data_IF_924604671300
#
_entry.id   IF_924604671300
#
_cell.length_a   1.000
_cell.length_b   1.000
_cell.length_c   1.000
_cell.angle_alpha   90.00
_cell.angle_beta   90.00
_cell.angle_gamma   90.00
#
_symmetry.space_group_name_H-M   'P 1'
#
loop_
_entity.id
_entity.type
_entity.pdbx_description
1 polymer ?
#
# COMPACT_ATOMS: atom_id res chain seq x y z
N UNK A 1 22.60 41.41 32.99
CA UNK A 1 23.08 40.30 31.74
C UNK A 1 21.82 40.32 30.92
N UNK A 2 21.71 41.27 29.98
CA UNK A 2 20.71 41.85 28.72
C UNK A 2 21.50 41.16 27.85
N UNK A 3 21.34 40.28 27.08
CA UNK A 3 21.56 39.37 25.79
C UNK A 3 20.51 39.66 24.26
N UNK A 4 21.12 40.89 23.64
CA UNK A 4 19.98 40.97 22.26
C UNK A 4 20.40 40.01 21.53
N UNK A 5 19.33 39.62 20.76
CA UNK A 5 19.08 39.06 19.09
C UNK A 5 18.29 39.79 18.38
N UNK A 6 18.77 40.86 17.82
CA UNK A 6 18.39 41.31 16.38
C UNK A 6 18.63 40.03 15.42
N UNK A 7 17.47 39.98 14.71
CA UNK A 7 17.50 39.27 13.71
C UNK A 7 16.74 40.21 12.42
N UNK A 8 17.67 40.97 11.90
CA UNK A 8 16.87 41.36 10.46
C UNK A 8 17.08 40.17 9.78
N UNK A 9 15.91 39.57 9.12
CA UNK A 9 15.91 39.35 7.72
C UNK A 9 14.26 39.46 7.23
N UNK A 10 14.44 40.38 6.42
CA UNK A 10 14.97 39.83 4.66
C UNK A 10 14.24 39.63 4.14
N UNK A 11 13.40 40.97 3.52
CA UNK A 11 12.93 41.21 2.34
C UNK A 11 13.21 39.75 1.20
N UNK A 12 11.89 39.32 1.22
CA UNK A 12 11.55 38.15 -0.37
C UNK A 12 11.11 39.09 -1.58
N UNK A 13 11.07 39.51 -2.03
CA UNK A 13 10.96 40.27 -3.46
C UNK A 13 9.32 39.39 -3.63
N UNK A 14 8.00 39.78 -3.64
CA UNK A 14 7.12 39.53 -4.51
C UNK A 14 7.24 39.39 -6.21
N UNK A 15 7.47 39.25 -6.57
CA UNK A 15 7.75 39.30 -8.09
C UNK A 15 6.50 38.62 -8.58
N UNK A 16 5.79 38.76 -9.60
CA UNK A 16 4.67 38.74 -10.19
C UNK A 16 5.27 37.15 -11.63
N UNK A 17 4.08 36.07 -10.99
CA UNK A 17 3.78 35.69 -12.71
C UNK A 17 2.59 35.44 -12.96
N UNK A 18 1.94 36.82 -13.31
CA UNK A 18 0.16 36.43 -13.50
C UNK A 18 0.69 36.08 -14.87
N UNK A 19 0.10 34.92 -15.22
CA UNK A 19 -0.06 34.62 -16.34
C UNK A 19 -1.70 34.03 -16.57
N UNK A 20 -2.64 34.81 -16.43
CA UNK A 20 -3.94 34.57 -16.88
C UNK A 20 -4.08 33.27 -17.75
N UNK A 21 -4.43 32.21 -17.38
CA UNK A 21 -4.87 31.31 -18.56
C UNK A 21 -7.03 31.67 -18.76
N UNK A 22 -6.62 31.85 -19.49
CA UNK A 22 -8.08 32.14 -20.42
C UNK A 22 -9.08 30.76 -20.36
N UNK A 23 -9.79 31.20 -19.51
CA UNK A 23 -11.49 30.18 -19.69
C UNK A 23 -11.14 29.28 -20.87
N UNK A 24 -11.34 28.72 -20.75
CA UNK A 24 -11.26 26.96 -21.99
C UNK A 24 -12.93 26.78 -21.68
N UNK A 25 -13.83 27.26 -23.04
CA UNK A 25 -14.59 27.22 -23.21
C UNK A 25 -15.08 25.69 -23.52
N UNK A 26 -16.17 24.74 -23.38
CA UNK A 26 -16.49 23.59 -23.45
C UNK A 26 -16.75 23.77 -25.01
N UNK A 27 -16.23 22.88 -26.00
CA UNK A 27 -16.60 22.31 -26.69
C UNK A 27 -16.77 20.83 -27.13
N UNK A 28 -18.23 20.34 -26.82
CA UNK A 28 -18.71 19.13 -27.02
C UNK A 28 -18.79 19.16 -28.55
N UNK A 29 -17.65 18.30 -29.36
CA UNK A 29 -17.72 17.65 -30.01
C UNK A 29 -17.00 16.54 -30.19
N UNK A 30 -17.82 15.37 -30.53
CA UNK A 30 -17.78 14.21 -30.96
C UNK A 30 -16.83 13.66 -32.07
N UNK A 31 -15.43 13.54 -31.73
CA UNK A 31 -15.03 12.76 -33.42
C UNK A 31 -14.73 11.56 -33.29
N UNK A 32 -16.04 10.97 -34.26
CA UNK A 32 -16.01 9.93 -34.91
C UNK A 32 -14.32 9.67 -35.77
N UNK A 33 -13.61 8.93 -35.34
CA UNK A 33 -12.62 8.77 -36.50
C UNK A 33 -12.63 7.93 -36.84
N UNK A 34 -13.75 7.51 -38.28
CA UNK A 34 -14.29 6.48 -39.08
C UNK A 34 -13.09 6.51 -40.19
N UNK A 35 -11.92 5.86 -39.94
CA UNK A 35 -10.65 5.20 -41.18
C UNK A 35 -11.32 5.21 -42.37
N UNK A 36 -11.86 5.77 -43.36
CA UNK A 36 -12.13 5.72 -45.04
C UNK A 36 -11.00 5.34 -46.00
N UNK A 37 -11.41 3.83 -45.88
CA UNK A 37 -10.30 3.21 -46.52
C UNK A 37 -11.45 2.84 -47.69
N UNK A 38 -10.79 2.63 -48.85
CA UNK A 38 -11.74 2.34 -50.40
C UNK A 38 -11.81 0.96 -50.11
N UNK A 39 -13.31 0.89 -50.40
CA UNK A 39 -14.57 0.40 -50.74
C UNK A 39 -15.02 0.14 -52.35
N UNK A 40 -14.38 0.60 -52.92
CA UNK A 40 -14.54 0.50 -54.81
C UNK A 40 -13.89 -0.69 -55.48
N UNK A 41 -13.95 -1.80 -55.32
CA UNK A 41 -14.14 -3.31 -55.91
C UNK A 41 -13.89 -4.47 -55.02
N UNK A 42 -15.58 -4.97 -54.28
CA UNK A 42 -15.76 -6.43 -54.20
C UNK A 42 -16.76 -6.80 -54.23
N UNK A 43 -16.24 -7.96 -55.13
CA UNK A 43 -17.04 -8.84 -56.14
C UNK A 43 -17.81 -9.51 -54.99
N UNK A 44 -19.68 -9.94 -55.08
CA UNK A 44 -20.33 -10.32 -53.80
C UNK A 44 -19.74 -11.51 -53.74
N UNK A 45 -18.81 -11.78 -52.48
CA UNK A 45 -18.60 -13.23 -51.71
C UNK A 45 -19.97 -13.92 -51.49
N UNK A 46 -20.26 -14.99 -51.79
CA UNK A 46 -21.77 -15.52 -51.28
C UNK A 46 -21.82 -16.24 -49.96
N UNK A 47 -22.29 -15.40 -49.39
CA UNK A 47 -22.63 -15.50 -48.02
C UNK A 47 -23.14 -17.23 -47.37
N UNK A 48 -22.14 -17.77 -47.26
CA UNK A 48 -22.22 -19.05 -46.94
C UNK A 48 -22.22 -18.83 -45.41
N UNK A 49 -23.23 -19.14 -44.88
CA UNK A 49 -23.88 -19.91 -43.72
C UNK A 49 -23.95 -18.03 -42.23
N UNK A 50 -25.08 -17.64 -42.38
CA UNK A 50 -25.74 -16.88 -41.45
C UNK A 50 -25.38 -17.26 -39.98
N UNK A 51 -24.18 -17.97 -39.35
CA UNK A 51 -24.61 -18.71 -37.91
C UNK A 51 -25.71 -17.58 -37.33
N UNK A 52 -26.98 -18.65 -36.68
CA UNK A 52 -27.82 -18.02 -36.04
C UNK A 52 -26.90 -17.68 -34.97
N UNK A 53 -27.09 -16.23 -34.76
CA UNK A 53 -26.04 -15.37 -33.38
C UNK A 53 -27.41 -15.94 -32.17
N UNK A 54 -26.75 -16.82 -31.59
CA UNK A 54 -27.87 -17.41 -30.12
C UNK A 54 -28.03 -15.68 -29.66
N UNK A 55 -29.30 -15.23 -29.77
CA UNK A 55 -29.77 -13.80 -28.89
C UNK A 55 -29.72 -14.13 -27.59
N UNK A 56 -28.80 -13.90 -26.75
CA UNK A 56 -28.70 -14.25 -25.37
C UNK A 56 -29.48 -13.22 -24.63
N UNK A 57 -30.81 -13.88 -23.76
CA UNK A 57 -31.57 -12.81 -22.95
C UNK A 57 -31.07 -11.52 -22.73
N UNK A 58 -31.58 -10.20 -22.49
CA UNK A 58 -30.98 -9.01 -21.62
C UNK A 58 -30.38 -9.27 -20.68
N UNK A 59 -30.85 -10.34 -19.74
CA UNK A 59 -30.38 -10.55 -18.48
C UNK A 59 -29.22 -11.27 -18.70
N UNK A 60 -29.38 -12.49 -19.84
CA UNK A 60 -27.73 -13.11 -19.37
C UNK A 60 -26.51 -11.79 -19.85
N UNK A 61 -26.99 -11.16 -20.65
CA UNK A 61 -26.05 -10.19 -21.39
C UNK A 61 -25.08 -9.13 -20.25
N UNK A 62 -26.59 -9.07 -19.61
CA UNK A 62 -25.86 -7.93 -17.95
C UNK A 62 -25.14 -9.10 -17.24
N UNK A 63 -25.32 -10.36 -17.18
CA UNK A 63 -24.54 -11.11 -16.19
C UNK A 63 -23.21 -11.37 -16.56
N UNK A 64 -23.55 -11.38 -17.92
CA UNK A 64 -21.71 -11.85 -18.88
C UNK A 64 -20.77 -10.54 -18.59
N UNK A 65 -21.50 -9.75 -19.03
CA UNK A 65 -20.64 -8.55 -18.94
C UNK A 65 -20.36 -7.96 -17.16
N UNK A 66 -21.21 -8.21 -16.30
CA UNK A 66 -20.78 -8.20 -14.93
C UNK A 66 -19.82 -9.31 -14.56
N UNK A 67 -19.46 -10.40 -14.97
CA UNK A 67 -18.61 -11.36 -14.50
C UNK A 67 -17.52 -11.34 -15.07
N UNK A 68 -17.43 -10.48 -16.32
CA UNK A 68 -16.44 -10.24 -17.29
C UNK A 68 -15.69 -8.92 -16.55
N UNK A 69 -16.85 -8.05 -15.74
CA UNK A 69 -15.65 -6.89 -15.92
C UNK A 69 -15.21 -7.55 -14.37
N UNK A 70 -15.86 -8.25 -13.59
CA UNK A 70 -15.31 -8.47 -12.02
C UNK A 70 -13.95 -9.17 -12.46
N UNK A 71 -13.50 -10.17 -13.20
CA UNK A 71 -12.67 -10.87 -14.32
C UNK A 71 -11.58 -10.02 -14.33
N UNK A 72 -11.56 -9.03 -14.75
CA UNK A 72 -10.70 -8.10 -15.25
C UNK A 72 -10.25 -7.05 -13.53
N UNK A 73 -11.11 -6.65 -13.04
CA UNK A 73 -10.83 -5.91 -11.98
C UNK A 73 -10.11 -6.91 -10.87
N UNK A 74 -10.49 -8.30 -10.78
CA UNK A 74 -9.64 -9.80 -10.56
C UNK A 74 -7.61 -9.86 -10.94
N UNK A 75 -7.91 -9.33 -12.49
CA UNK A 75 -6.79 -9.58 -13.18
C UNK A 75 -5.82 -8.62 -12.30
N UNK A 76 -6.31 -7.36 -12.53
CA UNK A 76 -5.48 -6.17 -12.10
C UNK A 76 -4.87 -6.32 -10.37
N UNK A 77 -5.14 -6.94 -9.96
CA UNK A 77 -4.72 -6.99 -8.42
C UNK A 77 -3.54 -7.81 -8.42
N UNK A 78 -2.75 -7.39 -7.34
CA UNK A 78 -1.28 -8.11 -7.29
C UNK A 78 -1.48 -9.49 -7.34
N UNK A 79 -2.41 -10.21 -7.15
CA UNK A 79 -2.81 -11.49 -7.26
C UNK A 79 -2.85 -12.17 -8.16
N UNK A 80 -3.62 -11.68 -9.15
CA UNK A 80 -3.87 -11.67 -10.71
C UNK A 80 -2.97 -11.22 -11.68
N UNK A 81 -2.24 -10.17 -11.40
CA UNK A 81 -0.42 -10.10 -12.08
C UNK A 81 0.49 -11.04 -11.95
N UNK A 82 0.58 -11.60 -10.73
CA UNK A 82 1.52 -13.00 -10.38
C UNK A 82 0.99 -13.92 -11.34
N UNK A 83 -0.54 -14.23 -11.31
CA UNK A 83 -0.97 -15.56 -11.97
C UNK A 83 -0.84 -15.49 -13.67
N UNK A 84 -0.94 -13.91 -13.87
CA UNK A 84 -0.85 -13.61 -15.38
C UNK A 84 0.64 -13.48 -15.89
N UNK A 85 1.31 -13.35 -15.10
CA UNK A 85 3.29 -13.49 -15.41
C UNK A 85 3.68 -14.98 -15.82
N UNK A 86 2.55 -15.92 -15.19
CA UNK A 86 2.92 -16.84 -15.37
C UNK A 86 2.10 -17.92 -16.09
N UNK A 87 1.35 -16.96 -17.01
CA UNK A 87 0.16 -17.94 -17.69
C UNK A 87 -0.20 -16.86 -19.25
N UNK A 88 0.21 -15.76 -19.49
CA UNK A 88 0.29 -14.68 -20.38
C UNK A 88 1.15 -14.74 -20.91
N UNK A 89 1.40 -14.44 -22.17
CA UNK A 89 2.27 -14.00 -23.17
C UNK A 89 3.06 -13.12 -22.27
N UNK A 90 4.51 -12.69 -22.55
CA UNK A 90 5.13 -10.76 -22.17
C UNK A 90 4.43 -9.92 -22.18
N UNK A 91 3.90 -9.84 -23.43
CA UNK A 91 3.42 -8.36 -24.46
C UNK A 91 1.82 -8.33 -23.83
N UNK A 92 0.86 -9.76 -23.64
CA UNK A 92 -0.37 -9.83 -22.67
C UNK A 92 -0.03 -8.78 -21.22
N UNK A 93 1.04 -9.30 -20.49
CA UNK A 93 1.44 -9.29 -19.51
C UNK A 93 1.56 -7.85 -19.27
N UNK A 94 2.12 -7.35 -20.63
CA UNK A 94 2.63 -5.67 -19.65
C UNK A 94 1.81 -4.91 -20.27
N UNK A 95 0.82 -5.13 -20.85
CA UNK A 95 -0.58 -4.85 -21.45
C UNK A 95 -1.18 -4.48 -20.09
N UNK A 96 -1.38 -5.62 -19.01
CA UNK A 96 -2.31 -5.63 -18.14
C UNK A 96 -1.49 -5.06 -17.23
N UNK A 97 0.16 -4.93 -17.00
CA UNK A 97 0.36 -4.32 -15.95
C UNK A 97 0.05 -3.08 -15.95
N UNK A 98 0.65 -2.24 -16.70
CA UNK A 98 0.51 -0.83 -17.53
C UNK A 98 -0.96 -0.47 -16.73
N UNK A 99 -1.84 -1.03 -17.73
CA UNK A 99 -3.32 -1.16 -17.05
C UNK A 99 -3.69 -0.59 -15.38
N UNK A 100 -3.15 -1.65 -14.60
CA UNK A 100 -2.87 -1.99 -13.19
C UNK A 100 -2.43 -0.70 -12.65
N UNK A 101 -1.19 0.10 -13.23
CA UNK A 101 -0.50 0.67 -13.07
C UNK A 101 -0.75 2.01 -12.76
N UNK A 102 -1.93 2.57 -14.47
CA UNK A 102 -2.46 3.61 -14.63
C UNK A 102 -3.81 3.41 -13.56
N UNK A 103 -4.71 2.26 -13.19
CA UNK A 103 -5.39 2.44 -12.69
C UNK A 103 -4.89 2.75 -10.77
N UNK A 104 -3.78 1.94 -10.49
CA UNK A 104 -3.42 2.68 -9.49
C UNK A 104 -3.16 4.13 -9.35
N UNK A 105 -2.14 4.70 -10.55
CA UNK A 105 -2.24 6.01 -10.22
C UNK A 105 -3.51 7.14 -10.12
N UNK A 106 -4.42 6.49 -11.24
CA UNK A 106 -5.49 7.27 -10.73
C UNK A 106 -6.17 7.37 -9.72
N UNK A 107 -6.00 5.96 -8.85
CA UNK A 107 -6.94 5.66 -7.65
C UNK A 107 -6.06 6.72 -6.56
N UNK A 108 -4.96 6.43 -6.19
CA UNK A 108 -4.23 7.40 -5.59
C UNK A 108 -4.36 9.12 -5.96
N UNK A 109 -4.17 9.90 -7.20
CA UNK A 109 -4.48 10.72 -7.56
C UNK A 109 -6.32 11.15 -7.02
N UNK A 110 -6.97 10.41 -7.28
CA UNK A 110 -8.49 10.49 -6.72
C UNK A 110 -8.71 10.99 -5.01
N UNK A 111 -7.83 9.81 -4.23
CA UNK A 111 -7.81 9.94 -3.08
C UNK A 111 -7.00 11.10 -2.54
N UNK A 112 -5.76 11.47 -2.97
CA UNK A 112 -5.14 13.12 -2.63
C UNK A 112 -5.80 14.28 -3.08
N UNK A 113 -6.76 14.01 -3.75
CA UNK A 113 -7.87 15.18 -4.42
C UNK A 113 -8.93 15.15 -3.33
N UNK A 114 -9.44 14.10 -2.89
CA UNK A 114 -10.64 13.84 -1.70
C UNK A 114 -9.84 14.44 -0.62
N UNK A 115 -8.69 13.98 0.10
CA UNK A 115 -8.18 14.49 1.12
C UNK A 115 -7.85 15.53 1.05
N UNK A 116 -7.43 16.20 -0.11
CA UNK A 116 -7.09 17.81 0.20
C UNK A 116 -8.41 18.64 -0.03
N UNK A 117 -9.85 18.39 -0.49
CA UNK A 117 -10.72 18.75 -0.85
C UNK A 117 -11.20 18.75 1.01
N UNK A 118 -11.34 17.85 1.66
CA UNK A 118 -11.22 17.26 2.92
C UNK A 118 -10.77 18.95 3.90
N UNK A 119 -9.56 18.97 3.54
CA UNK A 119 -8.79 19.59 4.24
C UNK A 119 -9.24 21.27 4.29
N UNK A 120 -9.33 21.58 3.34
CA UNK A 120 -10.00 22.80 2.63
C UNK A 120 -11.52 23.27 3.21
N UNK A 121 -12.35 22.09 3.33
CA UNK A 121 -13.38 22.03 4.42
C UNK A 121 -13.27 22.24 5.82
N UNK A 122 -12.65 21.36 6.16
CA UNK A 122 -12.26 21.21 7.27
C UNK A 122 -11.63 23.07 8.08
N UNK A 123 -10.04 23.46 7.02
CA UNK A 123 -10.09 24.62 7.70
C UNK A 123 -11.03 26.00 6.98
N UNK A 124 -12.03 25.74 6.36
CA UNK A 124 -13.20 26.93 6.14
C UNK A 124 -14.29 27.25 6.88
N UNK A 125 -14.13 25.71 8.00
CA UNK A 125 -15.75 25.80 8.31
C UNK A 125 -16.52 25.09 7.99
N UNK A 126 -16.59 24.51 6.84
CA UNK A 126 -17.59 23.94 6.29
C UNK A 126 -17.25 22.39 6.30
N UNK A 127 -16.39 22.15 7.52
CA UNK A 127 -16.77 20.67 7.96
C UNK A 127 -17.57 19.61 7.83
N UNK A 128 -18.03 18.60 7.19
CA UNK A 128 -18.98 17.67 7.03
C UNK A 128 -19.24 16.94 8.32
N UNK A 129 -19.93 16.58 8.53
CA UNK A 129 -19.75 14.99 9.78
C UNK A 129 -19.00 13.98 9.55
N UNK A 130 -19.24 13.46 8.47
CA UNK A 130 -18.26 12.69 8.07
C UNK A 130 -16.79 12.66 8.03
N UNK A 131 -16.25 14.55 7.76
CA UNK A 131 -15.09 14.61 8.01
C UNK A 131 -14.33 14.68 8.86
N UNK A 132 -15.54 15.36 10.06
CA UNK A 132 -15.04 15.04 11.61
C UNK A 132 -14.59 13.73 11.84
N UNK A 133 -15.86 13.29 11.36
CA UNK A 133 -15.43 11.35 12.23
C UNK A 133 -14.37 10.45 11.87
N UNK A 134 -13.85 10.87 10.50
CA UNK A 134 -12.76 10.41 9.52
C UNK A 134 -11.44 11.12 10.18
N UNK A 135 -11.30 12.00 10.94
CA UNK A 135 -10.37 12.75 11.75
C UNK A 135 -10.36 12.19 13.44
N UNK A 136 -11.83 11.63 13.48
CA UNK A 136 -11.83 11.28 14.99
C UNK A 136 -11.56 9.96 15.20
N UNK A 137 -11.25 9.50 14.00
CA UNK A 137 -11.08 7.96 13.74
C UNK A 137 -9.91 7.93 13.45
N UNK A 138 -8.78 8.29 13.00
CA UNK A 138 -7.67 8.91 12.19
C UNK A 138 -6.90 9.09 14.07
N UNK A 139 -7.07 9.70 14.32
CA UNK A 139 -6.73 10.09 15.35
C UNK A 139 -6.96 9.17 16.57
N UNK A 140 -7.20 8.55 16.85
CA UNK A 140 -7.77 7.20 17.57
C UNK A 140 -7.20 6.31 17.04
N UNK A 141 -6.75 5.69 15.65
CA UNK A 141 -6.06 4.91 15.60
C UNK A 141 -4.45 5.20 15.55
N UNK A 142 -4.49 6.85 15.24
CA UNK A 142 -2.61 6.98 15.93
C UNK A 142 -2.59 7.08 17.33
N UNK A 143 -3.66 6.95 18.40
CA UNK A 143 -3.16 7.03 19.47
C UNK A 143 -3.47 5.15 19.91
N UNK A 144 -3.92 4.49 19.64
CA UNK A 144 -3.93 3.15 19.76
C UNK A 144 -2.84 2.46 19.14
N UNK A 145 -2.07 3.03 18.60
CA UNK A 145 -1.12 2.56 17.39
C UNK A 145 0.29 3.31 18.59
N UNK A 146 0.37 4.38 18.83
CA UNK A 146 1.37 4.35 19.86
C UNK A 146 1.20 3.99 21.68
N UNK A 147 0.06 3.17 22.14
CA UNK A 147 -0.07 2.61 22.75
C UNK A 147 0.52 1.05 22.87
N UNK A 148 -0.11 0.52 21.67
CA UNK A 148 -0.10 -0.67 21.39
C UNK A 148 1.54 -0.76 21.13
N UNK A 149 2.51 0.23 20.68
CA UNK A 149 3.92 0.06 20.43
C UNK A 149 4.83 0.52 21.57
N UNK A 150 4.36 1.24 22.46
CA UNK A 150 4.47 1.70 23.65
C UNK A 150 4.68 -0.04 24.71
N UNK A 151 3.25 -0.23 24.86
CA UNK A 151 3.27 -1.17 25.87
C UNK A 151 4.40 -2.88 25.32
N UNK A 152 4.26 -3.12 23.49
CA UNK A 152 5.24 -3.69 23.33
C UNK A 152 7.06 -3.65 23.48
N UNK A 153 7.37 -2.60 23.89
CA UNK A 153 8.54 -2.07 24.17
C UNK A 153 8.62 -2.17 25.58
N UNK A 154 7.64 -1.99 26.33
CA UNK A 154 7.96 -2.71 27.83
C UNK A 154 7.70 -3.74 28.24
N UNK A 155 7.06 -4.56 27.35
CA UNK A 155 6.85 -6.08 27.60
C UNK A 155 8.30 -6.84 27.43
N UNK A 156 8.82 -6.47 25.79
CA UNK A 156 10.46 -6.57 25.76
C UNK A 156 11.24 -6.07 26.18
N UNK A 157 11.46 -4.85 27.06
CA UNK A 157 12.16 -4.61 28.30
C UNK A 157 11.63 -5.57 29.51
N UNK A 158 10.50 -5.88 29.87
CA UNK A 158 10.41 -7.01 31.20
C UNK A 158 10.92 -8.59 30.79
N UNK A 159 10.66 -8.48 29.42
CA UNK A 159 11.38 -10.31 28.69
C UNK A 159 13.32 -9.94 29.14
N UNK A 160 13.32 -9.22 28.60
CA UNK A 160 15.34 -8.85 28.65
C UNK A 160 15.64 -8.69 30.50
N UNK A 161 14.77 -8.42 30.91
CA UNK A 161 15.18 -8.63 32.24
C UNK A 161 14.87 -10.13 32.91
N UNK A 162 13.94 -10.23 32.68
CA UNK A 162 13.52 -11.63 33.09
C UNK A 162 14.58 -12.44 32.82
N UNK A 163 15.03 -12.70 31.80
CA UNK A 163 15.78 -13.66 30.98
C UNK A 163 17.29 -13.19 31.43
N UNK A 164 17.64 -11.69 31.42
CA UNK A 164 18.81 -12.13 32.24
C UNK A 164 19.05 -12.47 33.71
N UNK A 165 17.89 -12.10 34.68
CA UNK A 165 18.21 -12.52 36.00
C UNK A 165 18.11 -14.44 35.64
N UNK A 166 17.24 -14.82 34.84
CA UNK A 166 17.54 -16.60 34.65
C UNK A 166 18.56 -16.58 34.25
N UNK A 167 19.50 -16.18 33.39
CA UNK A 167 20.70 -16.44 32.87
C UNK A 167 21.92 -16.23 33.84
N UNK A 168 21.16 -15.47 35.29
CA UNK A 168 22.08 -15.35 35.95
C UNK A 168 22.47 -16.48 36.96
N UNK A 169 21.51 -16.20 37.20
CA UNK A 169 20.83 -17.94 38.36
C UNK A 169 21.74 -19.17 37.78
N UNK A 170 21.29 -19.43 36.32
CA UNK A 170 22.03 -20.91 36.08
C UNK A 170 23.66 -20.33 35.69
N UNK A 171 24.25 -19.43 35.66
CA UNK A 171 25.46 -19.21 35.69
C UNK A 171 25.95 -19.40 37.47
N UNK A 172 25.06 -19.14 38.22
CA UNK A 172 25.53 -19.18 39.45
C UNK A 172 25.41 -20.45 39.86
N UNK A 173 24.67 -21.37 39.51
CA UNK A 173 24.10 -22.94 39.63
C UNK A 173 25.29 -23.60 39.12
N UNK A 174 25.91 -23.16 37.87
CA UNK A 174 27.26 -23.99 37.56
C UNK A 174 28.49 -23.62 38.16
N UNK A 175 28.52 -22.42 38.73
CA UNK A 175 29.67 -22.15 39.13
C UNK A 175 29.67 -22.69 40.89
N UNK A 176 28.67 -22.86 41.57
CA UNK A 176 28.69 -23.96 42.94
C UNK A 176 28.63 -25.13 42.61
N UNK A 177 28.14 -25.58 40.90
CA UNK A 177 28.48 -27.44 40.99
C UNK A 177 29.79 -27.85 40.24
N UNK A 178 30.34 -26.56 39.78
CA UNK A 178 32.11 -26.56 39.83
C UNK A 178 32.88 -26.25 40.71
N UNK A 179 32.48 -25.42 41.80
CA UNK A 179 33.39 -25.48 43.08
C UNK A 179 32.73 -26.73 43.96
N UNK A 180 32.09 -27.34 43.81
CA UNK A 180 31.58 -28.06 44.86
C UNK A 180 32.62 -29.69 44.01
N UNK A 181 32.30 -29.38 42.48
CA UNK A 181 33.00 -30.59 42.58
C UNK A 181 34.67 -30.53 42.35
N UNK A 182 34.81 -29.82 42.52
CA UNK A 182 36.96 -28.92 43.17
C UNK A 182 36.95 -28.96 44.14
N UNK A 183 36.08 -29.02 45.24
CA UNK A 183 36.43 -29.78 46.34
C UNK A 183 36.20 -30.87 46.98
N UNK A 184 35.23 -31.66 46.11
CA UNK A 184 35.26 -33.16 46.21
C UNK A 184 36.38 -34.15 45.40
N UNK A 185 37.01 -33.43 44.82
CA UNK A 185 38.49 -33.69 44.45
C UNK A 185 39.31 -33.36 45.01
N UNK A 186 39.67 -32.68 45.56
CA UNK A 186 40.57 -32.72 47.10
C UNK A 186 40.32 -33.02 48.14
N UNK A 187 38.88 -33.50 48.84
CA UNK A 187 38.83 -34.30 49.71
C UNK A 187 38.53 -35.60 49.75
N UNK A 188 38.97 -35.93 48.31
CA UNK A 188 38.55 -37.54 48.26
C UNK A 188 39.52 -37.47 47.00
N UNK A 189 40.89 -37.32 47.09
CA UNK A 189 41.88 -37.67 46.28
C UNK A 189 41.99 -38.94 45.42
N UNK A 190 41.71 -39.08 44.12
CA UNK A 190 42.22 -40.29 43.41
C UNK A 190 43.23 -41.29 43.98
N UNK A 191 42.59 -42.66 44.68
CA UNK A 191 43.42 -43.68 45.04
C UNK A 191 44.57 -43.96 44.03
N UNK A 192 46.18 -43.30 44.40
CA UNK A 192 47.24 -43.83 43.65
C UNK A 192 47.34 -45.29 43.90
N UNK A 193 46.77 -46.33 42.98
CA UNK A 193 47.03 -47.43 42.23
C UNK A 193 48.65 -47.31 41.96
N UNK A 194 49.34 -47.48 43.59
CA UNK A 194 50.89 -48.07 43.39
C UNK A 194 50.90 -49.30 42.46
N UNK A 195 51.49 -49.42 41.15
CA UNK A 195 51.80 -50.99 40.92
C UNK A 195 53.28 -51.44 41.50
#
# INVERSE_FOLDING_TARGET
MVSGSTRQTGLLEIINDDKETPFLKRTDEEEHHADQVDSANKTPIPNTGKKARVKMSKEEQKKRASERSRAYHKSLTRKGLQEAKRTLSEEAYMKLENSAKNRSRKHSEACKRSYQKMKLRLASGEATTSDLERVRKETQRHTDAKQKSSKRRLEAVQQKSTEAIRIQRLRTDLEIRNTNKAVFAQLSPPRSFKD
#
